data_IF_587869026511
#
_entry.id   IF_587869026511
#
_cell.length_a   1.000
_cell.length_b   1.000
_cell.length_c   1.000
_cell.angle_alpha   90.00
_cell.angle_beta   90.00
_cell.angle_gamma   90.00
#
_symmetry.space_group_name_H-M   'P 1'
#
loop_
_entity.id
_entity.type
_entity.pdbx_description
1 polymer ?
#
# COMPACT_ATOMS: atom_id res chain seq x y z
N UNK A 1 10.93 -23.51 3.12
CA UNK A 1 11.40 -24.93 4.20
C UNK A 1 12.43 -24.28 4.83
N UNK A 2 13.47 -23.98 4.54
CA UNK A 2 15.21 -23.89 5.29
C UNK A 2 14.86 -22.56 6.23
N UNK A 3 14.25 -21.70 6.15
CA UNK A 3 13.57 -20.28 6.85
C UNK A 3 12.91 -20.73 8.29
N UNK A 4 12.05 -21.90 7.78
CA UNK A 4 11.25 -22.24 9.01
C UNK A 4 12.14 -23.08 9.95
N UNK A 5 12.76 -24.66 9.22
CA UNK A 5 13.32 -25.25 10.04
C UNK A 5 14.73 -24.74 10.73
N UNK A 6 15.26 -23.05 10.06
CA UNK A 6 16.28 -22.71 10.88
C UNK A 6 16.06 -21.83 11.94
N UNK A 7 14.68 -21.65 12.23
CA UNK A 7 13.82 -20.74 13.25
C UNK A 7 14.64 -21.52 14.35
N UNK A 8 14.83 -20.28 15.59
CA UNK A 8 15.20 -20.68 16.79
C UNK A 8 13.70 -20.07 18.24
N UNK A 9 14.03 -20.41 18.84
CA UNK A 9 12.98 -19.84 20.13
C UNK A 9 13.16 -18.66 20.16
N UNK A 10 12.51 -17.94 20.38
CA UNK A 10 12.24 -16.57 20.06
C UNK A 10 12.39 -15.66 19.05
N UNK A 11 12.47 -16.42 18.30
CA UNK A 11 12.06 -15.59 16.55
C UNK A 11 10.16 -15.86 16.04
N UNK A 12 10.73 -14.55 15.26
CA UNK A 12 8.97 -14.69 14.80
C UNK A 12 9.08 -15.13 13.41
N UNK A 13 8.42 -15.56 12.78
CA UNK A 13 8.02 -16.05 11.37
C UNK A 13 6.68 -15.04 10.76
N UNK A 14 7.29 -14.10 9.94
CA UNK A 14 5.97 -13.54 9.22
C UNK A 14 5.53 -14.26 7.42
N UNK A 15 4.05 -14.60 7.20
CA UNK A 15 3.47 -14.75 6.20
C UNK A 15 3.07 -14.02 5.51
N UNK A 16 3.11 -14.34 4.35
CA UNK A 16 1.95 -13.10 3.60
C UNK A 16 1.22 -13.40 2.81
N UNK A 17 -0.43 -12.96 3.41
CA UNK A 17 -1.24 -13.39 2.14
C UNK A 17 -1.79 -14.67 1.89
N UNK A 18 -0.78 -15.51 2.81
CA UNK A 18 -1.37 -16.62 2.77
C UNK A 18 -3.06 -17.29 3.71
N UNK A 19 -4.09 -17.49 2.91
CA UNK A 19 -5.56 -18.11 3.09
C UNK A 19 -5.19 -19.67 2.86
N UNK A 20 -4.51 -20.51 2.15
CA UNK A 20 -4.52 -21.66 2.50
C UNK A 20 -4.39 -22.04 3.46
N UNK A 21 -5.82 -22.93 4.35
CA UNK A 21 -5.60 -23.78 5.59
C UNK A 21 -4.52 -24.93 5.76
N UNK A 22 -4.55 -25.83 4.37
CA UNK A 22 -4.00 -26.94 4.58
C UNK A 22 -2.45 -26.51 4.57
N UNK A 23 -2.17 -25.41 3.76
CA UNK A 23 -0.54 -25.45 3.67
C UNK A 23 -0.58 -24.92 5.13
N UNK A 24 -0.78 -23.81 5.28
CA UNK A 24 -0.47 -23.51 7.10
C UNK A 24 -0.70 -24.94 7.96
N UNK A 25 -1.11 -25.46 7.94
CA UNK A 25 -1.44 -26.53 8.54
C UNK A 25 -0.41 -27.99 8.48
N UNK A 26 0.16 -27.80 7.31
CA UNK A 26 1.64 -28.76 6.88
C UNK A 26 2.46 -28.09 7.45
N UNK A 27 2.73 -26.76 7.53
CA UNK A 27 3.92 -26.19 7.83
C UNK A 27 3.85 -25.88 9.31
N UNK A 28 2.74 -26.13 10.29
CA UNK A 28 2.86 -25.56 11.59
C UNK A 28 3.21 -26.63 12.20
N UNK A 29 3.61 -28.21 12.53
CA UNK A 29 4.42 -29.11 12.64
C UNK A 29 5.79 -29.25 12.20
N UNK A 30 6.36 -28.10 11.55
CA UNK A 30 7.92 -27.97 11.18
C UNK A 30 8.05 -26.56 11.97
N UNK A 31 7.13 -25.81 12.79
CA UNK A 31 7.58 -24.67 13.47
C UNK A 31 8.32 -25.14 15.14
N UNK A 32 9.53 -24.86 14.83
CA UNK A 32 10.25 -24.93 16.25
C UNK A 32 9.32 -24.16 17.55
N UNK A 33 9.57 -25.34 18.84
CA UNK A 33 8.86 -24.71 19.94
C UNK A 33 9.27 -23.17 20.58
N UNK A 34 8.27 -21.99 20.54
CA UNK A 34 8.86 -21.12 21.17
C UNK A 34 9.37 -20.06 19.88
N UNK A 35 8.48 -20.31 18.34
CA UNK A 35 8.63 -19.13 17.48
C UNK A 35 7.53 -19.15 17.17
N UNK A 36 6.89 -18.05 17.20
CA UNK A 36 5.80 -16.83 16.76
C UNK A 36 5.86 -16.67 15.45
N UNK A 37 4.16 -17.09 15.11
CA UNK A 37 3.93 -17.07 13.62
C UNK A 37 3.27 -16.42 13.01
N UNK A 38 3.21 -15.28 12.62
CA UNK A 38 2.15 -14.45 11.86
C UNK A 38 2.21 -14.82 10.68
N UNK A 39 0.58 -14.15 10.14
CA UNK A 39 0.19 -14.35 9.27
C UNK A 39 -0.12 -12.50 8.21
N UNK A 40 0.35 -12.04 7.62
CA UNK A 40 0.24 -10.66 7.23
C UNK A 40 -0.75 -10.38 6.20
N UNK A 41 -1.41 -9.72 6.29
CA UNK A 41 -2.76 -9.54 4.86
C UNK A 41 -2.53 -7.71 4.33
N UNK A 42 -1.62 -8.00 3.11
CA UNK A 42 -1.48 -6.68 2.42
C UNK A 42 -2.63 -6.39 1.22
N UNK A 43 -3.46 -6.75 1.18
CA UNK A 43 -5.14 -6.61 0.40
C UNK A 43 -6.04 -7.32 1.01
N UNK A 44 -7.20 -6.01 0.59
CA UNK A 44 -8.37 -6.44 1.22
C UNK A 44 -8.70 -7.66 1.17
N UNK A 45 -9.45 -8.78 2.62
CA UNK A 45 -9.63 -10.01 2.27
C UNK A 45 -10.58 -10.66 1.40
N UNK A 46 -11.67 -9.97 0.98
CA UNK A 46 -13.02 -9.44 -0.05
C UNK A 46 -11.84 -10.07 -1.76
N UNK A 47 -10.93 -9.86 -1.63
CA UNK A 47 -9.99 -9.60 -2.56
C UNK A 47 -9.33 -10.91 -2.99
N UNK A 48 -8.69 -11.92 -1.72
CA UNK A 48 -7.91 -12.17 -1.38
C UNK A 48 -8.84 -14.17 -1.37
N UNK A 49 -9.82 -14.27 -1.02
CA UNK A 49 -10.71 -15.52 -0.54
C UNK A 49 -12.32 -14.78 -0.33
N UNK A 50 -12.95 -15.91 -0.73
CA UNK A 50 -14.89 -15.41 -0.49
C UNK A 50 -14.91 -15.78 0.72
N UNK A 51 -14.55 -17.00 1.31
CA UNK A 51 -14.96 -17.50 2.35
C UNK A 51 -14.27 -16.88 3.75
N UNK A 52 -13.44 -15.87 3.93
CA UNK A 52 -12.36 -14.81 4.15
C UNK A 52 -12.78 -15.36 6.00
N UNK A 53 -14.00 -15.53 6.49
CA UNK A 53 -14.38 -15.03 8.04
C UNK A 53 -14.41 -16.82 8.12
N UNK A 54 -14.42 -17.88 7.80
CA UNK A 54 -14.55 -19.10 7.82
C UNK A 54 -12.94 -19.39 7.94
N UNK A 55 -11.94 -19.07 6.82
CA UNK A 55 -10.39 -19.44 7.09
C UNK A 55 -10.06 -18.81 8.01
N UNK A 56 -10.23 -17.56 8.43
CA UNK A 56 -9.31 -16.53 9.13
C UNK A 56 -9.68 -17.43 10.63
N UNK A 57 -11.21 -17.69 11.02
CA UNK A 57 -11.06 -18.44 11.82
C UNK A 57 -10.19 -19.83 12.00
N UNK A 58 -10.19 -21.00 11.33
CA UNK A 58 -9.45 -22.23 11.01
C UNK A 58 -8.28 -21.63 11.26
N UNK A 59 -7.00 -20.62 10.91
CA UNK A 59 -6.54 -20.66 10.83
C UNK A 59 -5.48 -19.92 12.11
N UNK A 60 -6.77 -19.11 12.81
CA UNK A 60 -6.33 -19.00 14.02
C UNK A 60 -6.31 -20.34 15.35
N UNK A 61 -7.26 -21.26 15.04
CA UNK A 61 -7.61 -22.04 15.30
C UNK A 61 -6.02 -23.26 15.67
N UNK A 62 -5.35 -22.90 14.57
CA UNK A 62 -4.15 -23.34 14.28
C UNK A 62 -2.78 -22.73 15.06
N UNK A 63 -3.30 -21.61 15.51
CA UNK A 63 -2.61 -20.92 16.43
C UNK A 63 -1.39 -19.98 15.85
N UNK A 64 -1.99 -19.55 14.43
CA UNK A 64 -1.02 -18.19 14.08
C UNK A 64 -2.08 -16.91 14.56
N UNK A 65 -1.29 -15.98 14.63
CA UNK A 65 -1.33 -14.66 14.92
C UNK A 65 -1.25 -13.99 13.93
N UNK A 66 -2.59 -13.12 13.00
CA UNK A 66 -3.22 -12.57 12.21
C UNK A 66 -2.91 -11.60 12.12
N UNK A 67 -2.80 -10.86 10.97
CA UNK A 67 -2.73 -9.55 11.21
C UNK A 67 -3.28 -8.57 9.74
N UNK A 68 -3.72 -7.83 9.82
CA UNK A 68 -4.20 -6.70 8.30
C UNK A 68 -3.36 -5.69 8.38
N UNK A 69 -3.50 -4.88 7.10
CA UNK A 69 -3.20 -3.55 6.66
C UNK A 69 -4.39 -2.44 6.87
N UNK A 70 -5.57 -3.39 6.68
CA UNK A 70 -7.11 -2.85 6.51
C UNK A 70 -7.83 -3.07 7.88
N UNK A 71 -8.00 -1.37 8.30
CA UNK A 71 -9.01 -1.77 9.66
C UNK A 71 -9.98 -2.33 9.83
N UNK A 72 -11.15 -2.10 8.24
CA UNK A 72 -12.08 -2.16 8.67
C UNK A 72 -12.21 -4.14 8.39
N UNK A 73 -10.95 -5.16 7.87
CA UNK A 73 -10.84 -6.32 8.01
C UNK A 73 -10.45 -6.22 9.53
N UNK A 74 -9.44 -5.98 9.98
CA UNK A 74 -8.62 -6.07 11.18
C UNK A 74 -10.33 -6.00 12.45
N UNK A 75 -11.30 -5.34 12.31
CA UNK A 75 -12.33 -5.74 13.19
C UNK A 75 -13.19 -6.43 12.68
N UNK A 76 -13.61 -6.67 11.41
CA UNK A 76 -14.37 -7.39 10.60
C UNK A 76 -14.13 -8.97 11.18
N UNK A 77 -13.13 -9.60 11.20
CA UNK A 77 -12.26 -11.04 11.30
C UNK A 77 -11.26 -10.92 12.51
N UNK A 78 -11.10 -9.53 13.24
CA UNK A 78 -10.69 -9.80 14.39
C UNK A 78 -9.25 -9.93 14.42
N UNK A 79 -8.52 -9.75 13.40
CA UNK A 79 -7.38 -9.40 13.06
C UNK A 79 -6.69 -8.42 14.00
N UNK A 80 -5.30 -8.38 14.04
CA UNK A 80 -4.58 -7.05 14.91
C UNK A 80 -4.37 -5.96 13.67
N UNK A 81 -4.53 -5.13 14.16
CA UNK A 81 -4.00 -3.84 12.89
C UNK A 81 -2.70 -3.04 12.97
N UNK A 82 -1.87 -3.45 11.72
CA UNK A 82 -0.76 -3.31 12.24
C UNK A 82 -0.61 -2.25 10.74
N UNK A 83 -1.45 -1.50 9.83
CA UNK A 83 -1.52 -0.97 9.07
C UNK A 83 -0.30 -0.85 7.75
N UNK A 84 -0.14 -0.04 6.75
CA UNK A 84 0.91 -0.56 5.62
C UNK A 84 2.37 0.34 6.44
N UNK A 85 2.90 -0.36 4.98
CA UNK A 85 4.66 0.02 5.68
C UNK A 85 5.30 0.32 3.93
N UNK A 86 6.57 1.19 4.15
CA UNK A 86 7.34 1.16 3.10
C UNK A 86 8.45 0.87 3.39
N UNK A 87 9.77 0.45 2.38
CA UNK A 87 10.69 -0.03 2.29
C UNK A 87 11.36 0.97 1.26
N UNK A 88 12.13 2.02 1.54
CA UNK A 88 12.65 3.19 0.86
C UNK A 88 13.97 2.64 0.04
N UNK A 89 13.82 2.25 -1.07
CA UNK A 89 14.38 1.37 -2.29
C UNK A 89 15.69 2.77 -2.46
N UNK A 90 17.10 2.46 -2.88
CA UNK A 90 18.05 3.78 -3.37
C UNK A 90 17.08 4.77 -4.00
N UNK A 91 17.43 5.82 -3.61
CA UNK A 91 16.98 6.90 -4.10
C UNK A 91 17.93 7.45 -5.27
N UNK A 92 17.16 6.79 -7.17
CA UNK A 92 17.94 7.90 -8.17
C UNK A 92 16.96 9.33 -7.96
N UNK A 93 17.77 10.00 -7.57
CA UNK A 93 17.06 11.47 -8.48
C UNK A 93 17.77 11.68 -9.85
N UNK A 94 16.10 11.16 -10.45
CA UNK A 94 16.22 11.70 -11.74
C UNK A 94 15.36 12.57 -12.31
N UNK A 95 15.62 13.16 -13.11
CA UNK A 95 14.98 14.92 -13.59
C UNK A 95 13.41 14.40 -13.83
N UNK A 96 13.13 15.44 -13.31
CA UNK A 96 10.86 15.36 -13.62
C UNK A 96 10.85 15.41 -14.85
N UNK A 97 10.16 14.55 -15.26
CA UNK A 97 9.87 14.25 -17.18
C UNK A 97 8.24 14.58 -17.05
N UNK A 98 7.17 14.08 -16.67
CA UNK A 98 6.01 14.47 -16.10
C UNK A 98 5.27 14.96 -15.28
N UNK A 99 3.95 15.45 -15.12
CA UNK A 99 3.58 16.15 -14.16
C UNK A 99 3.18 15.09 -13.15
N UNK A 100 2.57 14.28 -13.57
CA UNK A 100 1.21 13.13 -13.08
C UNK A 100 1.89 11.61 -13.33
N UNK A 101 1.60 10.46 -12.76
CA UNK A 101 2.11 9.34 -12.95
C UNK A 101 0.82 8.54 -12.62
N UNK A 102 0.29 7.51 -13.05
CA UNK A 102 -0.22 5.93 -12.69
C UNK A 102 0.28 5.16 -13.58
N UNK A 103 0.39 4.07 -12.52
CA UNK A 103 0.65 3.00 -12.85
C UNK A 103 -0.31 1.57 -11.92
N UNK A 104 -1.20 1.06 -13.13
CA UNK A 104 -1.66 -0.03 -12.28
C UNK A 104 -3.05 -0.53 -13.06
N UNK A 105 -3.58 -1.36 -12.95
CA UNK A 105 -4.98 -1.97 -13.53
C UNK A 105 -5.59 -1.27 -13.72
N UNK A 106 -7.24 -0.91 -14.21
CA UNK A 106 -8.06 -0.29 -14.32
C UNK A 106 -9.06 -0.83 -13.46
N UNK A 107 -9.15 -2.28 -13.43
CA UNK A 107 -10.35 -2.90 -12.71
C UNK A 107 -11.77 -2.21 -12.33
N UNK A 108 -12.61 -1.92 -11.67
CA UNK A 108 -13.89 -1.10 -11.43
C UNK A 108 -13.73 0.64 -11.15
N UNK A 109 -12.22 0.86 -11.57
CA UNK A 109 -12.06 2.70 -11.39
C UNK A 109 -12.00 2.97 -12.94
N UNK A 110 -12.12 2.44 -14.05
CA UNK A 110 -11.53 2.66 -15.19
C UNK A 110 -11.92 4.08 -16.07
N UNK A 111 -13.08 4.57 -15.19
CA UNK A 111 -14.36 5.87 -15.96
C UNK A 111 -13.10 6.37 -14.85
N UNK A 112 -13.24 6.85 -13.68
CA UNK A 112 -12.28 7.45 -12.63
C UNK A 112 -11.16 7.98 -13.10
N UNK A 113 -10.76 6.82 -13.79
CA UNK A 113 -8.92 7.24 -14.06
C UNK A 113 -8.73 8.07 -15.72
N UNK A 114 -9.72 7.92 -16.19
CA UNK A 114 -10.11 8.31 -17.61
C UNK A 114 -10.47 10.04 -17.63
N UNK A 115 -11.46 10.27 -16.49
CA UNK A 115 -12.24 11.37 -16.43
C UNK A 115 -11.53 11.91 -15.85
N UNK A 116 -10.13 11.83 -14.77
CA UNK A 116 -9.26 11.86 -13.74
C UNK A 116 -8.09 12.80 -14.71
N UNK A 117 -7.62 12.07 -15.96
CA UNK A 117 -6.40 11.81 -16.55
C UNK A 117 -7.12 13.17 -17.38
N UNK A 118 -8.50 13.23 -18.31
CA UNK A 118 -8.70 14.39 -19.33
C UNK A 118 -8.55 15.79 -18.53
N UNK A 119 -9.18 15.39 -17.17
CA UNK A 119 -8.90 17.14 -16.05
C UNK A 119 -7.58 17.22 -15.73
N UNK A 120 -6.70 16.24 -15.77
CA UNK A 120 -5.62 16.54 -15.85
C UNK A 120 -4.88 17.30 -17.12
N UNK A 121 -5.07 16.54 -18.26
CA UNK A 121 -4.66 17.02 -19.77
C UNK A 121 -4.97 18.55 -20.00
N UNK A 122 -6.57 18.42 -19.84
CA UNK A 122 -7.06 19.96 -19.64
C UNK A 122 -6.61 21.05 -18.90
N UNK A 123 -5.52 21.02 -18.09
CA UNK A 123 -4.86 21.97 -17.16
C UNK A 123 -3.61 21.67 -17.61
N UNK A 124 -3.46 21.48 -18.98
CA UNK A 124 -1.86 21.33 -19.55
C UNK A 124 -0.92 20.97 -18.89
N UNK A 125 -1.26 19.63 -17.66
CA UNK A 125 -0.42 18.70 -17.14
C UNK A 125 -0.35 17.43 -17.69
N UNK A 126 1.45 17.07 -18.07
CA UNK A 126 1.41 16.14 -18.83
C UNK A 126 1.84 14.81 -17.87
N UNK A 127 0.57 13.95 -18.45
CA UNK A 127 0.43 12.48 -17.92
C UNK A 127 1.09 11.28 -18.48
N UNK A 128 1.88 10.89 -17.56
CA UNK A 128 2.19 9.37 -17.62
C UNK A 128 1.17 8.13 -17.56
N UNK A 129 0.37 7.87 -17.80
CA UNK A 129 -0.71 6.97 -17.31
C UNK A 129 -0.53 5.18 -17.86
N UNK A 130 0.24 4.29 -16.79
CA UNK A 130 0.17 3.03 -17.49
C UNK A 130 -1.08 2.19 -17.40
N UNK A 131 -1.86 1.81 -17.85
CA UNK A 131 -2.88 0.80 -17.47
C UNK A 131 -2.87 -0.19 -18.27
N UNK A 132 -2.24 -1.25 -18.25
CA UNK A 132 -1.37 -2.76 -18.53
C UNK A 132 -3.26 -3.79 -18.94
N UNK A 133 -3.53 -3.56 -20.01
CA UNK A 133 -4.62 -5.21 -20.86
C UNK A 133 -3.97 -5.95 -20.64
N UNK A 134 -2.50 -6.44 -20.62
CA UNK A 134 -2.31 -7.52 -20.60
C UNK A 134 -1.06 -7.94 -20.15
N UNK A 135 -0.92 -8.77 -19.52
CA UNK A 135 0.70 -9.57 -18.78
C UNK A 135 1.49 -8.78 -19.48
N UNK A 136 1.51 -8.74 -20.51
CA UNK A 136 3.38 -8.21 -21.45
C UNK A 136 3.25 -6.67 -21.34
N UNK A 137 2.06 -5.87 -20.70
CA UNK A 137 2.30 -4.21 -20.65
C UNK A 137 2.53 -4.10 -19.29
N UNK A 138 3.00 -4.94 -18.47
CA UNK A 138 3.33 -4.52 -16.73
C UNK A 138 4.36 -4.39 -16.79
N UNK A 139 4.47 -3.51 -16.02
CA UNK A 139 6.30 -2.93 -15.58
C UNK A 139 6.21 -3.60 -14.98
N UNK A 140 8.36 -3.62 -14.09
CA UNK A 140 8.52 -4.07 -13.12
C UNK A 140 8.51 -2.94 -12.07
N UNK A 141 8.32 -3.50 -10.46
CA UNK A 141 8.75 -2.25 -9.53
C UNK A 141 9.48 -1.66 -9.50
N UNK A 142 10.85 -2.19 -10.02
CA UNK A 142 11.61 -1.18 -10.23
C UNK A 142 11.35 0.03 -11.26
N UNK A 143 11.07 -0.53 -12.60
CA UNK A 143 10.52 0.50 -13.21
C UNK A 143 9.83 1.38 -13.15
N UNK A 144 7.94 1.28 -12.25
CA UNK A 144 7.46 1.85 -11.77
C UNK A 144 7.97 3.17 -11.05
N UNK A 145 8.73 1.95 -9.52
CA UNK A 145 9.24 3.15 -8.78
C UNK A 145 10.05 4.27 -9.45
N UNK A 146 11.46 4.18 -10.83
CA UNK A 146 11.70 5.16 -11.75
C UNK A 146 10.62 6.01 -12.11
N UNK A 147 9.68 5.64 -12.64
CA UNK A 147 8.41 6.69 -13.28
C UNK A 147 7.69 7.37 -12.50
N UNK A 148 7.58 7.06 -11.38
CA UNK A 148 7.10 7.66 -9.87
C UNK A 148 8.06 8.47 -9.90
N UNK A 149 9.34 8.49 -9.25
CA UNK A 149 10.23 9.30 -9.02
C UNK A 149 10.42 10.83 -10.06
N UNK A 150 10.17 10.17 -11.62
CA UNK A 150 10.49 11.16 -12.32
C UNK A 150 9.45 12.00 -12.59
N UNK A 151 8.05 12.23 -11.46
CA UNK A 151 7.01 12.42 -11.66
C UNK A 151 6.73 13.82 -10.26
N UNK A 152 6.09 14.55 -10.79
CA UNK A 152 5.76 15.48 -9.37
C UNK A 152 4.57 15.26 -8.45
N UNK A 153 3.98 14.55 -9.65
CA UNK A 153 2.28 13.96 -8.84
C UNK A 153 2.22 12.05 -8.83
N UNK A 154 1.70 11.25 -8.01
CA UNK A 154 1.61 9.98 -7.86
C UNK A 154 0.04 10.29 -8.10
N UNK A 155 -0.27 9.08 -8.94
CA UNK A 155 -1.97 9.09 -8.63
C UNK A 155 -2.01 7.78 -8.05
N UNK A 156 -3.33 8.27 -7.06
CA UNK A 156 -3.89 7.09 -6.25
C UNK A 156 -5.38 6.95 -5.99
N UNK A 157 -5.86 6.24 -7.19
CA UNK A 157 -7.38 6.03 -7.18
C UNK A 157 -7.83 4.78 -6.53
N UNK A 158 -8.25 4.57 -5.25
CA UNK A 158 -8.78 3.23 -4.73
C UNK A 158 -9.80 2.73 -5.67
N UNK A 159 -9.86 1.25 -5.59
CA UNK A 159 -10.76 0.72 -5.81
C UNK A 159 -12.54 0.70 -4.98
N UNK A 160 -13.59 0.94 -5.27
CA UNK A 160 -14.39 0.66 -4.46
C UNK A 160 -14.57 0.10 -3.31
N UNK A 161 -14.66 0.47 -2.04
CA UNK A 161 -14.69 -0.06 -0.76
C UNK A 161 -13.26 -0.21 0.33
N UNK A 162 -12.20 -0.01 -0.79
CA UNK A 162 -10.89 -0.16 -0.27
C UNK A 162 -10.69 0.91 0.84
N UNK A 163 -10.37 0.57 2.26
CA UNK A 163 -10.67 1.59 3.15
C UNK A 163 -9.29 1.71 3.75
N UNK A 164 -8.27 0.74 3.65
CA UNK A 164 -7.17 0.54 4.13
C UNK A 164 -5.90 1.53 3.49
N UNK A 165 -5.20 2.02 3.70
CA UNK A 165 -3.63 2.66 3.41
C UNK A 165 -3.45 2.26 2.04
N UNK A 166 -3.18 2.47 0.70
CA UNK A 166 -2.70 1.66 0.03
C UNK A 166 -1.07 2.26 -0.05
N UNK A 167 0.01 1.63 -1.03
CA UNK A 167 1.08 1.61 -1.14
C UNK A 167 1.59 3.14 -1.55
N UNK A 168 0.91 3.84 -2.68
CA UNK A 168 0.92 4.84 -3.32
C UNK A 168 1.34 5.88 -2.74
N UNK A 169 0.36 6.51 -1.63
CA UNK A 169 0.05 7.42 -0.63
C UNK A 169 1.77 7.57 0.07
N UNK A 170 2.24 6.48 0.55
CA UNK A 170 3.42 6.38 1.15
C UNK A 170 4.74 6.18 0.50
N UNK A 171 4.12 5.94 -1.28
CA UNK A 171 5.57 6.22 -2.56
C UNK A 171 5.54 7.90 -2.00
N UNK A 172 4.53 8.35 -2.40
CA UNK A 172 4.34 9.59 -2.60
C UNK A 172 5.49 10.55 -1.21
N UNK A 173 4.78 9.81 -0.25
CA UNK A 173 5.28 10.35 0.66
C UNK A 173 6.93 10.76 1.11
N UNK A 174 7.16 9.22 0.99
CA UNK A 174 8.88 8.93 1.01
C UNK A 174 9.67 9.15 -0.12
N UNK A 175 9.22 9.02 -1.39
CA UNK A 175 9.56 10.05 -2.76
C UNK A 175 9.28 11.34 -2.69
N UNK A 176 8.91 12.33 -1.54
CA UNK A 176 8.16 13.57 -1.71
C UNK A 176 7.86 14.09 -2.99
N UNK A 177 7.02 13.60 -3.30
CA UNK A 177 5.86 13.53 -4.45
C UNK A 177 4.42 14.20 -4.02
N UNK A 178 4.17 15.05 -4.50
CA UNK A 178 2.14 15.06 -4.62
C UNK A 178 1.89 13.85 -4.44
N UNK A 179 0.51 13.46 -3.94
CA UNK A 179 -0.75 12.76 -4.39
C UNK A 179 -1.69 13.54 -4.88
N UNK A 180 -2.38 12.80 -5.79
CA UNK A 180 -4.07 13.08 -6.19
C UNK A 180 -4.65 11.62 -5.79
N UNK A 181 -5.80 11.48 -5.12
CA UNK A 181 -6.01 10.68 -4.65
C UNK A 181 -7.58 10.60 -4.35
N UNK A 182 -8.97 9.64 -4.54
CA UNK A 182 -10.23 9.63 -4.13
C UNK A 182 -10.35 9.28 -3.24
N UNK A 183 -9.39 8.96 -2.21
CA UNK A 183 -9.54 8.44 -0.58
C UNK A 183 -9.70 9.48 0.14
N UNK A 184 -10.67 10.12 1.10
CA UNK A 184 -10.85 11.27 1.62
C UNK A 184 -10.38 11.03 2.80
N UNK A 185 -9.97 9.55 3.67
CA UNK A 185 -9.89 8.87 4.65
C UNK A 185 -8.33 9.42 5.01
N UNK A 186 -7.37 9.65 3.81
CA UNK A 186 -6.23 10.36 3.80
C UNK A 186 -6.20 11.31 4.48
N UNK A 187 -7.17 11.95 4.95
CA UNK A 187 -7.36 13.41 5.96
C UNK A 187 -7.09 12.83 7.54
N UNK A 188 -7.22 11.46 8.03
CA UNK A 188 -6.98 11.04 9.00
C UNK A 188 -5.61 10.66 10.02
N UNK A 189 -4.76 10.74 8.65
CA UNK A 189 -3.35 10.09 8.95
C UNK A 189 -2.47 11.34 9.41
N UNK A 190 -1.47 11.21 10.00
CA UNK A 190 -0.44 12.39 10.88
C UNK A 190 0.14 12.91 9.90
N UNK A 191 0.76 12.46 8.07
CA UNK A 191 1.38 12.82 7.34
C UNK A 191 0.30 13.76 5.98
N UNK A 192 -0.74 13.53 6.56
CA UNK A 192 -2.08 14.34 5.76
C UNK A 192 -1.21 16.17 5.55
N UNK A 193 -1.10 16.39 4.54
CA UNK A 193 -1.06 17.82 4.45
C UNK A 193 -1.63 18.24 3.24
N UNK A 194 -2.53 19.31 2.97
CA UNK A 194 -3.49 19.77 2.11
C UNK A 194 -2.63 20.25 1.03
N UNK A 195 -1.66 20.98 1.16
CA UNK A 195 -0.52 21.15 -0.07
C UNK A 195 -0.06 19.95 -0.73
N UNK A 196 0.39 18.71 0.14
CA UNK A 196 0.83 17.80 -0.52
C UNK A 196 -0.20 16.61 -0.87
N UNK A 197 -1.50 17.15 -0.54
CA UNK A 197 -2.47 15.72 -0.61
C UNK A 197 -3.83 16.62 -1.19
N UNK A 198 -4.13 15.83 -2.66
CA UNK A 198 -5.46 16.03 -3.30
C UNK A 198 -5.87 15.07 -3.21
N UNK A 199 -7.34 15.65 -2.84
CA UNK A 199 -8.75 14.67 -2.36
C UNK A 199 -9.70 14.92 -3.95
N UNK A 200 -9.69 14.42 -4.93
CA UNK A 200 -10.32 13.92 -6.12
C UNK A 200 -11.55 14.04 -5.94
N UNK A 201 -12.49 14.82 -6.52
CA UNK A 201 -14.21 14.32 -5.94
C UNK A 201 -14.22 15.38 -4.36
N UNK A 202 -13.42 15.95 -3.69
CA UNK A 202 -13.64 16.40 -2.47
C UNK A 202 -13.10 18.29 -2.70
N UNK A 203 -11.71 17.90 -3.07
CA UNK A 203 -10.81 19.56 -3.61
C UNK A 203 -11.54 20.09 -4.57
N UNK A 204 -11.60 21.13 -4.36
CA UNK A 204 -11.78 22.60 -5.64
C UNK A 204 -10.64 22.27 -6.76
N UNK A 205 -11.29 22.18 -7.69
CA UNK A 205 -10.46 21.49 -9.29
C UNK A 205 -9.78 23.01 -10.16
N UNK A 206 -10.13 24.30 -9.72
CA UNK A 206 -9.33 25.32 -10.36
C UNK A 206 -7.87 25.20 -9.09
N UNK A 207 -7.67 24.37 -8.20
CA UNK A 207 -6.40 24.43 -7.50
C UNK A 207 -5.82 23.60 -8.20
N UNK A 208 -6.26 22.42 -9.55
CA UNK A 208 -5.06 21.36 -9.60
C UNK A 208 -3.80 21.62 -10.15
N UNK A 209 -3.67 22.50 -11.10
CA UNK A 209 -2.73 23.22 -11.77
C UNK A 209 -1.59 23.46 -10.90
N UNK A 210 -1.91 24.41 -10.04
CA UNK A 210 -1.03 24.77 -8.82
C UNK A 210 -0.67 24.12 -8.05
N UNK A 211 -1.47 23.19 -7.41
CA UNK A 211 -1.58 22.21 -6.57
C UNK A 211 -0.08 21.21 -7.02
N UNK A 212 -0.26 20.96 -8.42
CA UNK A 212 0.74 19.68 -8.75
C UNK A 212 2.05 19.97 -9.27
N UNK A 213 2.00 21.60 -9.60
CA UNK A 213 3.00 22.41 -9.85
C UNK A 213 3.75 23.24 -8.61
N UNK A 214 3.16 23.52 -7.48
CA UNK A 214 3.74 24.17 -6.50
C UNK A 214 5.01 22.83 -6.04
N UNK A 215 6.21 23.50 -5.02
CA UNK A 215 6.30 22.58 -4.08
C UNK A 215 6.22 21.67 -3.22
N UNK A 216 6.78 20.48 -3.43
CA UNK A 216 6.36 19.53 -2.07
C UNK A 216 6.65 20.24 -0.65
N UNK A 217 5.74 20.29 0.12
CA UNK A 217 6.13 20.59 1.72
C UNK A 217 6.55 19.55 2.38
N UNK A 218 7.55 19.37 3.12
CA UNK A 218 8.83 18.86 3.88
C UNK A 218 7.94 18.00 5.24
N UNK A 219 7.68 16.70 4.78
CA UNK A 219 6.46 15.85 5.99
C UNK A 219 8.18 15.70 7.56
N UNK A 220 7.69 16.08 8.58
CA UNK A 220 8.43 15.85 9.84
C UNK A 220 9.69 14.12 8.98
N UNK A 221 10.78 13.98 9.66
CA UNK A 221 11.20 12.45 9.95
C UNK A 221 10.39 11.43 10.46
N UNK A 222 10.22 12.21 11.97
CA UNK A 222 9.09 11.63 12.81
C UNK A 222 8.18 10.99 12.62
N UNK A 223 7.26 11.43 11.64
CA UNK A 223 6.29 10.81 10.75
C UNK A 223 6.73 9.92 9.67
N UNK A 224 7.34 10.25 8.88
CA UNK A 224 7.88 9.42 7.90
C UNK A 224 8.10 7.55 8.43
N UNK A 225 9.21 8.15 9.48
CA UNK A 225 10.02 6.79 10.44
C UNK A 225 8.67 5.85 10.88
N UNK A 226 7.25 6.08 11.13
CA UNK A 226 6.02 5.44 11.36
C UNK A 226 6.11 3.91 10.47
N UNK A 227 6.14 4.76 9.64
CA UNK A 227 5.67 4.16 8.05
C UNK A 227 6.47 3.46 7.34
N UNK A 228 7.80 3.65 8.02
CA UNK A 228 9.41 2.68 7.47
C UNK A 228 9.19 1.22 8.43
N UNK A 229 9.39 0.53 7.22
CA UNK A 229 9.89 -1.10 7.65
C UNK A 229 10.19 -1.47 8.55
N UNK A 230 11.26 -0.68 9.27
CA UNK A 230 12.01 -1.31 10.70
C UNK A 230 10.98 -0.62 11.37
N UNK A 231 10.13 0.29 11.41
CA UNK A 231 9.17 0.76 12.69
C UNK A 231 7.76 -0.39 12.63
N UNK A 232 7.56 -0.68 11.33
CA UNK A 232 6.61 -1.56 11.18
C UNK A 232 6.85 -3.27 12.02
N UNK A 233 7.41 -3.36 11.80
CA UNK A 233 8.21 -5.22 11.87
C UNK A 233 8.58 -5.48 13.48
N UNK A 234 8.12 -4.10 14.41
CA UNK A 234 8.49 -3.74 15.88
C UNK A 234 7.00 -4.78 16.14
N UNK A 235 5.92 -4.57 15.37
CA UNK A 235 4.53 -5.16 15.44
C UNK A 235 4.42 -6.99 15.65
N UNK A 236 5.57 -7.52 15.25
CA UNK A 236 6.09 -9.20 15.11
C UNK A 236 7.16 -9.14 15.41
N UNK A 237 8.04 -8.32 16.88
CA UNK A 237 9.02 -9.14 17.40
C UNK A 237 8.58 -9.67 18.38
N UNK A 238 9.35 -10.50 19.72
CA UNK A 238 9.10 -10.56 20.74
C UNK A 238 9.17 -9.61 21.47
N UNK A 239 8.12 -9.29 22.39
CA UNK A 239 7.92 -8.34 23.16
C UNK A 239 8.71 -8.84 24.79
#
# INVERSE_FOLDING_TARGET
LDLICNAKPGDSILIYECCNVNVLKSIKPLLPKGVDCHVYYCNPMRTICSDGEIRMRKIKELGYKLSSFDSYDAEKYGLNYTGQYFCLPPQSREPITCDCFFCGLPKDRADELEALRRLLEQNGLKCDFIIPRTPQEKVTYPEYLKRADRSRCIIDIAQGGQLGLTRRPLEALFYGKKLITNNPDLAKYDFYNKENIFIFGKDSESRLKDFVRSPFVEIPQSIRLKYDINSWIQNYLPK
#
